data_IF_698783385307
#
_entry.id   IF_698783385307
#
_cell.length_a   1.000
_cell.length_b   1.000
_cell.length_c   1.000
_cell.angle_alpha   90.00
_cell.angle_beta   90.00
_cell.angle_gamma   90.00
#
_symmetry.space_group_name_H-M   'P 1'
#
loop_
_entity.id
_entity.type
_entity.pdbx_description
1 polymer ?
#
# COMPACT_ATOMS: atom_id res chain seq x y z
N UNK A 1 28.04 4.56 16.68
CA UNK A 1 26.83 5.12 16.66
C UNK A 1 25.42 4.91 16.94
N UNK A 2 24.81 3.84 16.45
CA UNK A 2 23.65 3.12 16.31
C UNK A 2 22.85 3.26 18.31
N UNK A 3 23.78 2.44 18.45
CA UNK A 3 23.61 2.59 20.08
C UNK A 3 23.89 3.55 20.94
N UNK A 4 24.86 4.28 20.39
CA UNK A 4 25.05 5.81 21.09
C UNK A 4 23.68 6.64 21.01
N UNK A 5 23.40 6.63 20.08
CA UNK A 5 22.00 7.45 19.52
C UNK A 5 21.27 7.25 20.33
N UNK A 6 20.69 5.85 19.81
CA UNK A 6 19.61 5.18 20.56
C UNK A 6 19.60 5.00 22.08
N UNK A 7 20.62 4.45 22.66
CA UNK A 7 20.55 4.02 23.47
C UNK A 7 19.75 2.93 24.31
N UNK A 8 18.83 3.82 25.24
CA UNK A 8 17.97 2.18 26.09
C UNK A 8 17.06 2.62 24.68
N UNK A 9 16.41 3.62 24.12
CA UNK A 9 15.46 3.19 22.89
C UNK A 9 15.77 2.06 21.78
N UNK A 10 16.99 1.18 21.59
CA UNK A 10 16.71 0.63 20.85
C UNK A 10 16.61 -0.80 21.26
N UNK A 11 15.67 -1.39 20.73
CA UNK A 11 15.58 -2.84 20.88
C UNK A 11 16.34 -4.22 20.32
N UNK A 12 17.08 -5.29 20.96
CA UNK A 12 17.83 -6.01 20.13
C UNK A 12 17.43 -7.41 20.94
N UNK A 13 17.22 -8.35 20.21
CA UNK A 13 17.17 -9.98 20.36
C UNK A 13 17.76 -10.88 20.94
N UNK A 14 18.93 -10.08 21.62
CA UNK A 14 20.23 -11.05 21.75
C UNK A 14 20.49 -11.88 20.78
N UNK A 15 21.31 -13.03 20.79
CA UNK A 15 21.99 -14.45 19.64
C UNK A 15 20.43 -15.27 19.67
N UNK A 16 19.40 -15.55 20.20
CA UNK A 16 18.41 -16.39 19.66
C UNK A 16 17.66 -15.64 18.93
N UNK A 17 16.92 -16.74 17.91
CA UNK A 17 16.08 -16.62 16.77
C UNK A 17 14.67 -16.50 17.97
N UNK A 18 13.76 -15.56 17.52
CA UNK A 18 12.48 -15.07 18.10
C UNK A 18 12.09 -16.31 17.44
N UNK A 19 10.79 -17.22 18.64
CA UNK A 19 9.77 -17.71 17.99
C UNK A 19 8.70 -17.29 17.76
N UNK A 20 8.09 -16.43 17.84
CA UNK A 20 7.17 -15.25 17.62
C UNK A 20 7.87 -13.74 17.86
N UNK A 21 6.97 -12.91 16.93
CA UNK A 21 7.07 -11.13 17.22
C UNK A 21 6.51 -10.75 18.13
N UNK A 22 7.51 -9.62 18.49
CA UNK A 22 6.34 -9.10 19.76
C UNK A 22 5.27 -8.06 19.68
N UNK A 23 4.79 -8.19 20.20
CA UNK A 23 4.03 -7.29 19.82
C UNK A 23 3.89 -5.68 19.69
N UNK A 24 3.49 -4.50 18.82
CA UNK A 24 3.23 -3.58 19.24
C UNK A 24 3.65 -2.82 20.34
N UNK A 25 2.29 -3.32 21.11
CA UNK A 25 2.43 -2.72 22.71
C UNK A 25 3.87 -2.79 23.63
N UNK A 26 3.99 -4.19 23.41
CA UNK A 26 5.69 -4.71 24.19
C UNK A 26 6.56 -3.73 23.58
N UNK A 27 6.92 -3.15 21.99
CA UNK A 27 7.72 -2.55 21.91
C UNK A 27 7.36 -1.21 21.45
N UNK A 28 6.38 -0.38 22.60
CA UNK A 28 6.33 0.54 22.61
C UNK A 28 7.39 1.89 22.71
N UNK A 29 7.19 2.68 22.49
CA UNK A 29 8.76 3.65 22.26
C UNK A 29 10.11 3.11 22.18
N UNK A 30 10.30 1.87 21.30
CA UNK A 30 11.87 1.26 20.50
C UNK A 30 11.55 1.21 19.44
N UNK A 31 13.00 1.03 18.98
CA UNK A 31 13.30 0.91 17.31
C UNK A 31 13.67 0.19 17.37
N UNK A 32 13.72 -0.49 16.01
CA UNK A 32 13.98 -2.07 16.01
C UNK A 32 15.22 -2.45 14.16
N UNK A 33 16.22 -2.79 14.47
CA UNK A 33 16.53 -2.71 13.45
C UNK A 33 16.19 -4.01 12.78
N UNK A 34 15.98 -4.13 11.23
CA UNK A 34 15.62 -5.37 10.67
C UNK A 34 16.35 -5.48 9.10
N UNK A 35 16.88 -5.94 9.33
CA UNK A 35 18.16 -6.50 8.10
C UNK A 35 18.61 -7.50 8.03
N UNK A 36 19.68 -7.63 7.10
CA UNK A 36 20.27 -9.09 6.29
C UNK A 36 21.73 -9.13 7.49
N UNK A 37 21.78 -10.05 8.35
CA UNK A 37 22.56 -10.67 9.26
C UNK A 37 24.28 -10.63 8.23
N UNK A 38 24.89 -9.43 9.06
CA UNK A 38 26.60 -9.73 7.74
C UNK A 38 27.08 -11.22 7.57
N UNK A 39 27.16 -11.27 6.38
CA UNK A 39 28.00 -12.35 6.03
C UNK A 39 29.12 -12.12 5.87
N UNK A 40 30.35 -12.86 6.08
CA UNK A 40 31.52 -13.13 5.27
C UNK A 40 31.69 -12.82 3.82
N UNK A 41 31.43 -11.59 4.19
CA UNK A 41 31.40 -11.14 2.57
C UNK A 41 32.31 -11.13 1.64
N UNK A 42 33.55 -12.08 2.06
CA UNK A 42 34.98 -11.98 1.04
C UNK A 42 34.99 -13.05 -0.01
N UNK A 43 33.97 -14.20 0.37
CA UNK A 43 34.25 -15.21 -0.93
C UNK A 43 33.80 -15.12 -2.41
N UNK A 44 32.80 -14.29 -2.62
CA UNK A 44 32.07 -14.22 -4.05
C UNK A 44 32.39 -13.21 -4.70
N UNK A 45 33.58 -12.77 -4.85
CA UNK A 45 33.88 -11.72 -6.21
C UNK A 45 34.90 -11.99 -6.62
N UNK A 46 34.94 -13.21 -7.28
CA UNK A 46 36.12 -12.92 -8.73
C UNK A 46 35.60 -11.76 -9.92
N UNK A 47 36.50 -10.87 -9.96
CA UNK A 47 35.84 -9.78 -11.00
C UNK A 47 36.27 -10.92 -12.46
N UNK A 48 34.82 -10.91 -13.26
CA UNK A 48 34.90 -11.09 -14.28
C UNK A 48 34.94 -9.74 -15.40
N UNK A 49 35.81 -8.47 -15.94
CA UNK A 49 35.54 -7.86 -16.63
C UNK A 49 35.15 -7.84 -18.04
N UNK A 50 34.12 -6.25 -18.22
CA UNK A 50 33.48 -5.37 -19.75
C UNK A 50 32.57 -6.14 -20.12
N UNK A 51 31.57 -5.43 -20.20
CA UNK A 51 31.51 -4.46 -21.83
C UNK A 51 30.60 -3.53 -21.67
N UNK A 52 30.80 -2.67 -22.43
CA UNK A 52 30.16 -1.27 -22.90
C UNK A 52 28.77 -1.44 -23.68
N UNK A 53 28.03 -0.49 -23.03
CA UNK A 53 27.12 0.58 -23.89
C UNK A 53 26.04 0.39 -24.60
N UNK A 54 24.69 1.18 -24.59
CA UNK A 54 24.48 2.29 -24.93
C UNK A 54 23.13 3.16 -24.51
N UNK A 55 23.54 4.05 -24.83
CA UNK A 55 22.31 5.02 -24.75
C UNK A 55 21.07 4.76 -26.00
N UNK A 56 20.10 4.84 -25.24
CA UNK A 56 18.65 5.63 -26.00
C UNK A 56 17.46 6.04 -25.44
N UNK A 57 17.18 7.30 -25.25
CA UNK A 57 15.60 7.92 -25.60
C UNK A 57 14.33 7.85 -25.05
N UNK A 58 14.37 8.87 -24.00
CA UNK A 58 13.32 9.65 -23.61
C UNK A 58 12.17 9.57 -24.23
N UNK A 59 11.10 8.96 -24.14
CA UNK A 59 9.66 9.30 -24.30
C UNK A 59 8.82 9.53 -22.80
N UNK A 60 8.79 10.93 -22.98
CA UNK A 60 6.99 11.16 -21.54
C UNK A 60 5.98 10.23 -22.09
N UNK A 61 5.64 9.78 -21.55
CA UNK A 61 4.48 9.32 -21.67
C UNK A 61 3.25 9.44 -20.48
N UNK A 62 2.83 10.67 -20.14
CA UNK A 62 2.03 10.78 -19.34
C UNK A 62 0.58 10.06 -19.05
N UNK A 63 0.83 8.73 -18.43
CA UNK A 63 -0.22 8.16 -17.81
C UNK A 63 -1.81 8.66 -17.19
N UNK A 64 -2.30 8.17 -17.93
CA UNK A 64 -3.84 8.53 -17.96
C UNK A 64 -4.29 8.52 -16.24
N UNK A 65 -5.15 9.66 -15.76
CA UNK A 65 -5.51 10.27 -14.44
C UNK A 65 -6.59 8.66 -13.98
N UNK A 66 -6.54 7.42 -14.55
CA UNK A 66 -6.81 6.09 -14.28
C UNK A 66 -5.84 5.11 -13.78
N UNK A 67 -5.05 4.68 -12.71
CA UNK A 67 -4.54 3.94 -12.76
C UNK A 67 -5.13 2.47 -12.71
N UNK A 68 -4.80 1.61 -13.42
CA UNK A 68 -5.26 0.68 -13.39
C UNK A 68 -6.48 -0.22 -12.29
N UNK A 69 -8.07 -0.44 -12.58
CA UNK A 69 -8.59 -0.94 -12.28
C UNK A 69 -8.57 -2.22 -11.26
N UNK A 70 -8.58 -3.03 -10.69
CA UNK A 70 -8.49 -4.04 -9.70
C UNK A 70 -9.22 -5.20 -11.30
N UNK A 71 -10.20 -4.92 -11.64
CA UNK A 71 -10.75 -5.49 -13.38
C UNK A 71 -9.70 -5.94 -14.24
N UNK A 72 -8.97 -4.16 -14.25
CA UNK A 72 -7.46 -4.47 -15.08
C UNK A 72 -6.26 -4.71 -14.72
N UNK A 73 -6.41 -5.45 -13.23
CA UNK A 73 -5.03 -6.11 -12.79
C UNK A 73 -5.60 -7.46 -12.70
N UNK A 74 -6.93 -7.92 -12.84
CA UNK A 74 -6.99 -9.74 -13.65
C UNK A 74 -7.06 -9.75 -15.15
N UNK A 75 -7.00 -8.56 -15.94
CA UNK A 75 -6.00 -8.76 -17.56
C UNK A 75 -4.58 -8.75 -17.45
N UNK A 76 -4.11 -7.34 -16.57
CA UNK A 76 -2.85 -7.90 -16.09
C UNK A 76 -2.24 -8.72 -15.78
N UNK A 77 -2.32 -9.35 -14.46
CA UNK A 77 -2.73 -10.99 -14.54
C UNK A 77 -2.32 -11.79 -15.19
N UNK A 78 -3.31 -12.04 -16.30
CA UNK A 78 -3.35 -12.68 -17.39
C UNK A 78 -2.46 -12.28 -18.79
N UNK A 79 -2.10 -10.99 -19.06
CA UNK A 79 -0.69 -10.82 -19.70
C UNK A 79 0.37 -10.91 -18.92
N UNK A 80 0.79 -11.11 -17.58
CA UNK A 80 1.72 -11.64 -17.50
C UNK A 80 1.32 -13.22 -17.19
N UNK A 81 0.80 -13.93 -17.02
CA UNK A 81 0.27 -15.58 -16.93
C UNK A 81 0.92 -15.98 -18.26
N UNK A 82 0.74 -15.33 -19.62
CA UNK A 82 1.21 -15.52 -21.07
C UNK A 82 2.66 -15.43 -20.97
N UNK A 83 3.19 -14.29 -20.79
CA UNK A 83 4.33 -14.29 -20.72
C UNK A 83 5.65 -14.64 -19.82
N UNK A 84 5.66 -16.13 -20.33
CA UNK A 84 6.92 -16.83 -19.63
C UNK A 84 8.11 -16.65 -20.04
N UNK A 85 8.38 -15.68 -19.25
CA UNK A 85 9.90 -15.48 -19.43
C UNK A 85 10.92 -15.32 -17.82
N UNK A 86 11.55 -17.00 -17.90
CA UNK A 86 12.20 -17.40 -16.74
C UNK A 86 13.52 -16.71 -16.54
N UNK A 87 13.42 -15.06 -16.32
CA UNK A 87 14.78 -14.45 -15.97
C UNK A 87 14.49 -14.16 -14.66
N UNK A 88 15.36 -15.31 -13.42
CA UNK A 88 16.23 -14.77 -12.54
C UNK A 88 16.84 -13.55 -12.51
N UNK A 89 15.97 -12.69 -12.06
CA UNK A 89 16.30 -11.11 -11.50
C UNK A 89 17.07 -11.24 -10.43
N UNK A 90 18.59 -11.89 -10.11
CA UNK A 90 19.28 -11.11 -8.88
C UNK A 90 19.11 -10.64 -8.61
N UNK A 91 18.70 -10.04 -7.19
CA UNK A 91 17.84 -8.90 -5.96
C UNK A 91 19.38 -8.49 -5.71
N UNK A 92 20.01 -7.91 -6.63
CA UNK A 92 21.05 -6.99 -6.07
C UNK A 92 20.50 -5.69 -5.29
N UNK A 93 20.30 -6.03 -3.77
CA UNK A 93 20.04 -4.37 -3.01
C UNK A 93 21.93 -3.96 -3.01
N UNK A 94 21.68 -2.58 -3.66
CA UNK A 94 22.58 -1.88 -4.43
C UNK A 94 22.74 -0.83 -2.78
N UNK A 95 22.67 -1.27 -1.99
CA UNK A 95 23.29 -0.64 -0.77
C UNK A 95 24.88 0.27 -1.23
N UNK A 96 24.62 1.24 -1.89
CA UNK A 96 25.35 2.06 -2.36
C UNK A 96 26.55 3.20 -1.21
N UNK A 97 27.56 1.99 -0.71
CA UNK A 97 28.10 2.71 0.41
C UNK A 97 29.81 2.47 0.14
N UNK A 98 30.68 3.40 -0.76
CA UNK A 98 31.72 3.52 -0.72
C UNK A 98 32.39 3.74 0.65
N UNK A 99 33.07 2.75 1.23
CA UNK A 99 33.95 2.54 2.44
C UNK A 99 35.23 1.49 2.07
N UNK A 100 36.09 2.12 2.55
CA UNK A 100 37.55 1.87 2.38
C UNK A 100 37.75 0.16 2.88
N UNK A 101 38.72 -0.32 2.47
CA UNK A 101 39.51 -1.95 2.54
C UNK A 101 39.51 -2.47 3.95
N UNK A 102 39.60 -1.34 5.04
CA UNK A 102 40.71 -1.85 6.10
C UNK A 102 39.69 -1.92 7.23
N UNK A 103 38.48 -1.73 7.23
CA UNK A 103 37.81 -2.31 8.58
C UNK A 103 37.62 -3.85 9.03
N UNK A 104 38.39 -4.27 9.61
CA UNK A 104 38.28 -5.09 10.83
C UNK A 104 37.26 -5.89 11.43
N UNK A 105 37.65 -7.42 11.15
CA UNK A 105 37.17 -8.76 11.23
C UNK A 105 36.42 -8.74 12.94
N UNK A 106 36.86 -8.02 13.48
CA UNK A 106 35.87 -7.64 15.01
C UNK A 106 34.22 -7.39 14.93
N UNK A 107 34.37 -6.81 13.91
CA UNK A 107 32.29 -5.76 13.98
C UNK A 107 31.69 -6.24 13.32
N UNK A 108 31.52 -7.41 12.67
CA UNK A 108 30.16 -8.05 12.21
C UNK A 108 29.85 -9.11 13.11
N UNK A 109 30.06 -9.08 14.60
CA UNK A 109 29.60 -9.77 15.52
C UNK A 109 28.50 -8.97 16.37
N UNK A 110 29.15 -7.93 16.48
CA UNK A 110 28.78 -6.62 17.51
C UNK A 110 27.08 -6.36 16.40
N UNK A 111 27.53 -5.64 15.09
CA UNK A 111 26.33 -5.92 14.73
C UNK A 111 25.20 -6.74 14.54
N UNK A 112 25.39 -8.08 14.30
CA UNK A 112 24.81 -9.26 14.42
C UNK A 112 24.09 -8.86 15.17
N UNK A 113 24.07 -8.69 16.75
CA UNK A 113 23.30 -8.47 17.86
C UNK A 113 22.31 -7.57 18.12
N UNK A 114 22.68 -6.38 16.89
CA UNK A 114 21.26 -5.84 17.20
C UNK A 114 20.94 -5.52 16.34
N UNK A 115 20.11 -6.38 15.35
CA UNK A 115 19.49 -7.18 14.48
C UNK A 115 18.66 -7.93 14.93
N UNK A 116 17.38 -7.37 15.39
CA UNK A 116 16.26 -7.75 16.27
C UNK A 116 15.31 -8.75 15.15
N UNK A 117 15.21 -8.62 14.00
CA UNK A 117 15.07 -8.82 12.93
C UNK A 117 15.11 -9.29 11.55
N UNK A 118 15.84 -10.16 11.59
CA UNK A 118 16.50 -10.98 10.67
C UNK A 118 15.84 -10.93 8.98
N UNK A 119 16.65 -10.09 8.49
CA UNK A 119 15.37 -10.80 6.72
C UNK A 119 16.34 -11.82 6.31
N UNK A 120 15.49 -12.78 5.60
CA UNK A 120 16.25 -14.31 5.35
C UNK A 120 16.26 -14.19 3.52
N UNK A 121 17.53 -14.53 3.14
CA UNK A 121 17.49 -14.75 1.23
C UNK A 121 17.05 -16.04 1.82
N UNK A 122 15.86 -16.42 1.18
CA UNK A 122 15.39 -17.88 0.27
C UNK A 122 16.27 -17.77 -0.91
N UNK A 123 17.16 -19.17 -0.94
CA UNK A 123 17.59 -19.47 -2.54
C UNK A 123 16.42 -20.73 -2.76
N UNK A 124 16.07 -20.81 -3.89
CA UNK A 124 15.21 -22.03 -4.41
C UNK A 124 13.85 -21.59 -4.84
N UNK A 125 13.37 -22.54 -4.89
CA UNK A 125 11.38 -22.34 -5.55
C UNK A 125 10.89 -21.60 -4.45
N UNK A 126 9.98 -20.61 -5.22
CA UNK A 126 8.83 -20.14 -4.44
C UNK A 126 8.01 -20.36 -2.95
N UNK A 127 7.70 -22.20 -3.29
CA UNK A 127 7.08 -22.68 -2.29
C UNK A 127 7.97 -23.39 -0.65
N UNK A 128 9.70 -23.04 -1.22
CA UNK A 128 10.52 -22.95 -0.12
C UNK A 128 10.50 -22.16 0.47
N UNK A 129 10.37 -20.55 0.13
CA UNK A 129 10.12 -19.09 0.36
C UNK A 129 8.98 -19.08 1.31
N UNK A 130 8.46 -19.90 1.12
CA UNK A 130 6.82 -19.44 1.93
C UNK A 130 6.35 -20.59 3.01
N UNK A 131 7.50 -21.44 3.21
CA UNK A 131 7.24 -22.35 4.21
C UNK A 131 7.30 -21.65 5.31
N UNK A 132 6.71 -22.48 6.31
CA UNK A 132 6.20 -22.14 7.97
C UNK A 132 6.85 -22.79 9.13
N UNK A 133 8.01 -21.94 9.27
CA UNK A 133 8.85 -22.94 10.67
C UNK A 133 7.83 -23.27 11.82
N UNK A 134 7.72 -23.93 12.31
CA UNK A 134 6.99 -23.78 13.90
C UNK A 134 8.01 -23.46 14.88
N UNK A 135 9.24 -23.02 14.98
CA UNK A 135 9.71 -22.55 16.23
C UNK A 135 10.11 -21.46 15.66
N UNK A 136 10.73 -21.00 14.45
CA UNK A 136 11.02 -20.10 14.28
C UNK A 136 10.63 -19.17 13.14
N UNK A 137 10.44 -17.91 13.75
CA UNK A 137 9.46 -16.43 12.42
C UNK A 137 11.12 -16.33 11.81
N UNK A 138 10.15 -15.88 10.73
CA UNK A 138 11.07 -15.24 9.42
C UNK A 138 10.73 -13.60 8.55
N UNK A 139 11.46 -12.84 8.14
CA UNK A 139 11.01 -11.87 7.03
C UNK A 139 11.61 -12.25 6.34
N UNK A 140 10.87 -12.09 5.05
CA UNK A 140 11.47 -12.16 3.69
C UNK A 140 10.82 -10.84 3.02
N UNK A 141 11.37 -10.13 1.94
CA UNK A 141 11.17 -8.96 1.15
C UNK A 141 11.06 -9.50 -0.22
N UNK A 142 9.95 -8.98 -1.06
CA UNK A 142 9.44 -9.00 -2.41
C UNK A 142 9.57 -7.92 -3.08
N UNK A 143 10.24 -7.69 -4.22
CA UNK A 143 9.32 -6.38 -5.05
C UNK A 143 7.69 -6.70 -5.52
N UNK A 144 7.38 -5.87 -6.42
CA UNK A 144 5.60 -5.65 -6.38
C UNK A 144 5.69 -6.90 -7.26
N UNK A 145 6.63 -6.93 -8.59
CA UNK A 145 6.33 -7.97 -9.98
C UNK A 145 6.17 -9.36 -9.48
N UNK A 146 7.03 -9.76 -8.44
CA UNK A 146 7.18 -10.84 -7.87
C UNK A 146 6.02 -11.08 -6.58
N UNK A 147 6.03 -10.15 -6.04
CA UNK A 147 4.42 -10.64 -5.23
C UNK A 147 3.44 -10.54 -6.18
N UNK A 148 3.21 -9.68 -7.23
CA UNK A 148 2.02 -10.20 -8.36
C UNK A 148 2.21 -12.15 -8.77
N UNK A 149 2.97 -11.93 -8.85
CA UNK A 149 3.10 -13.37 -9.59
C UNK A 149 2.83 -14.36 -8.20
N UNK A 150 3.53 -14.19 -6.74
CA UNK A 150 3.44 -15.32 -6.00
C UNK A 150 1.73 -14.90 -5.56
N UNK A 151 0.75 -14.11 -5.38
CA UNK A 151 -0.31 -13.82 -5.46
C UNK A 151 -1.13 -14.69 -6.11
N UNK A 152 -1.03 -14.78 -7.79
CA UNK A 152 -1.46 -15.24 -8.64
C UNK A 152 -1.39 -17.03 -8.01
N UNK A 153 0.00 -17.30 -8.06
CA UNK A 153 0.03 -18.79 -8.01
C UNK A 153 0.41 -19.62 -6.72
N UNK A 154 0.35 -18.82 -5.52
CA UNK A 154 0.61 -19.46 -4.50
C UNK A 154 -0.41 -18.33 -3.14
N UNK A 155 -1.21 -17.91 -3.94
CA UNK A 155 -1.77 -17.07 -2.89
C UNK A 155 -1.98 -17.39 -1.21
N UNK A 156 -2.90 -18.88 -1.43
CA UNK A 156 -2.86 -19.62 -0.07
C UNK A 156 -1.57 -19.50 0.61
N UNK A 157 -0.80 -20.11 0.07
CA UNK A 157 0.45 -20.06 0.74
C UNK A 157 1.11 -18.95 1.02
N UNK A 158 1.09 -17.89 0.71
CA UNK A 158 1.74 -16.42 0.94
C UNK A 158 0.81 -16.27 2.21
N UNK A 159 -0.66 -15.94 2.54
CA UNK A 159 -1.16 -15.79 3.30
C UNK A 159 -1.52 -16.70 5.12
N UNK A 160 -0.90 -18.31 4.37
CA UNK A 160 -0.46 -18.95 5.34
C UNK A 160 0.83 -18.92 6.12
N UNK A 161 2.05 -18.06 5.34
CA UNK A 161 3.21 -17.56 6.06
C UNK A 161 2.99 -16.39 6.31
N UNK A 162 2.02 -15.46 6.18
CA UNK A 162 2.12 -14.03 6.50
C UNK A 162 1.21 -14.23 7.94
N UNK A 163 0.67 -15.18 8.21
CA UNK A 163 0.19 -15.41 9.48
C UNK A 163 1.34 -15.31 10.84
N UNK A 164 2.14 -15.84 10.63
CA UNK A 164 3.64 -16.05 11.60
C UNK A 164 4.66 -14.75 11.21
N UNK A 165 4.57 -14.74 9.76
CA UNK A 165 5.93 -13.93 9.19
C UNK A 165 5.88 -12.94 8.76
N UNK A 166 6.75 -12.10 8.73
CA UNK A 166 6.65 -10.80 8.25
C UNK A 166 6.79 -10.46 6.73
N UNK A 167 6.16 -10.12 5.73
CA UNK A 167 6.81 -9.63 4.39
C UNK A 167 6.66 -8.74 4.08
N UNK A 168 8.07 -8.46 3.39
CA UNK A 168 7.77 -6.91 3.08
C UNK A 168 7.74 -6.78 1.77
N UNK A 169 6.77 -6.15 0.81
CA UNK A 169 7.24 -5.34 -0.29
C UNK A 169 7.40 -3.51 -0.37
N UNK A 170 8.03 -3.92 -1.93
CA UNK A 170 9.00 -2.86 -2.31
C UNK A 170 8.48 -2.69 -3.51
N UNK A 171 8.77 -1.54 -4.26
CA UNK A 171 8.51 -0.62 -5.53
C UNK A 171 9.77 -1.65 -6.57
N UNK A 172 9.64 -1.88 -7.69
CA UNK A 172 10.43 -2.32 -8.54
C UNK A 172 11.33 -1.43 -8.75
N UNK A 173 12.82 -1.58 -8.66
CA UNK A 173 14.09 -0.57 -9.57
C UNK A 173 13.60 0.24 -10.67
N UNK A 174 13.14 -0.02 -11.81
CA UNK A 174 12.58 0.66 -12.51
C UNK A 174 11.87 1.42 -12.36
N UNK A 175 11.36 1.60 -11.22
CA UNK A 175 10.26 2.99 -11.46
C UNK A 175 11.31 4.57 -10.61
N UNK A 176 12.15 4.81 -11.03
CA UNK A 176 12.56 6.13 -11.76
C UNK A 176 12.89 7.12 -11.50
N UNK A 177 11.27 7.21 -11.66
CA UNK A 177 10.28 8.16 -11.22
C UNK A 177 9.91 8.72 -10.00
N UNK A 178 10.44 7.28 -9.05
CA UNK A 178 9.50 7.54 -8.30
C UNK A 178 8.14 7.29 -8.08
N UNK A 179 7.60 6.92 -8.43
CA UNK A 179 5.74 6.40 -8.83
C UNK A 179 5.72 5.16 -7.60
N UNK A 180 4.10 4.57 -7.45
CA UNK A 180 4.27 3.67 -6.61
C UNK A 180 2.83 2.64 -6.99
N UNK A 181 3.14 1.61 -6.39
CA UNK A 181 2.55 0.43 -7.04
C UNK A 181 0.70 0.51 -6.08
N UNK A 182 0.03 -0.48 -6.34
CA UNK A 182 -0.94 -0.57 -5.99
C UNK A 182 -1.02 -1.38 -4.47
N UNK A 183 -1.15 -1.00 -3.34
CA UNK A 183 -0.91 -1.74 -2.12
C UNK A 183 -2.12 -3.03 -2.05
N UNK A 184 -2.98 -3.05 -2.41
CA UNK A 184 -4.08 -3.96 -2.12
C UNK A 184 -3.81 -5.05 -1.94
N UNK A 185 -2.59 -5.85 -3.32
CA UNK A 185 -2.11 -7.39 -3.84
C UNK A 185 -1.72 -7.38 -2.29
N UNK A 186 -0.28 -6.70 -1.30
CA UNK A 186 -0.47 -7.25 -0.57
C UNK A 186 -1.15 -7.10 0.84
N UNK A 187 -2.33 -6.32 1.10
CA UNK A 187 -2.65 -6.15 1.95
C UNK A 187 -3.81 -7.47 2.12
N UNK A 188 -4.21 -7.78 0.82
CA UNK A 188 -5.30 -8.83 0.73
C UNK A 188 -4.20 -10.53 0.93
N UNK A 189 -2.90 -10.28 0.69
CA UNK A 189 -2.30 -11.06 0.94
C UNK A 189 -1.52 -11.25 2.92
N UNK A 190 -2.17 -10.75 3.39
CA UNK A 190 -1.74 -10.31 4.62
C UNK A 190 -0.34 -9.86 4.90
N UNK A 191 0.72 -9.01 3.61
CA UNK A 191 1.44 -8.49 4.03
C UNK A 191 1.49 -7.32 4.70
N UNK A 192 2.45 -7.20 5.67
CA UNK A 192 2.74 -5.98 6.66
C UNK A 192 3.31 -4.60 6.40
N UNK A 193 4.47 -5.11 5.72
CA UNK A 193 5.45 -3.94 5.30
C UNK A 193 5.30 -3.80 3.98
N UNK A 194 4.32 -2.80 3.66
CA UNK A 194 4.38 -2.00 2.34
C UNK A 194 4.94 -0.99 2.10
N UNK A 195 5.97 -1.17 1.15
CA UNK A 195 6.98 -0.18 1.55
C UNK A 195 6.13 1.14 0.46
N UNK A 196 6.57 1.98 0.51
CA UNK A 196 5.99 3.29 -0.54
C UNK A 196 7.13 4.62 -0.41
N UNK A 197 7.52 5.10 -1.83
CA UNK A 197 7.56 6.13 -2.17
C UNK A 197 7.00 7.54 -1.78
N UNK A 198 7.54 7.66 -0.37
CA UNK A 198 6.98 8.77 0.44
C UNK A 198 6.64 10.52 0.27
N UNK A 199 7.77 11.02 -1.01
CA UNK A 199 8.20 12.08 -2.32
C UNK A 199 7.37 12.15 -3.47
N UNK A 200 6.49 10.92 -3.44
CA UNK A 200 5.25 11.40 -5.01
C UNK A 200 4.72 11.65 -4.39
N UNK A 201 3.28 11.21 -5.37
CA UNK A 201 1.62 11.87 -5.21
C UNK A 201 1.18 10.77 -6.11
N UNK A 202 -0.16 10.66 -5.27
CA UNK A 202 -1.42 10.33 -6.64
C UNK A 202 -1.88 9.27 -5.15
N UNK A 203 -2.83 8.43 -5.99
CA UNK A 203 -3.65 6.79 -5.50
C UNK A 203 -3.25 5.98 -4.68
N UNK A 204 -2.29 5.83 -4.83
CA UNK A 204 -1.04 4.96 -3.87
C UNK A 204 -1.01 5.21 -2.48
N UNK A 205 -0.55 6.58 -2.03
CA UNK A 205 0.04 6.74 -1.05
C UNK A 205 -1.81 7.65 -0.65
N UNK A 206 -2.54 7.94 -1.32
CA UNK A 206 -4.20 8.54 -0.70
C UNK A 206 -4.45 7.11 0.07
N UNK A 207 -4.33 6.05 -0.52
CA UNK A 207 -4.70 4.91 0.22
C UNK A 207 -4.28 4.34 1.14
N UNK A 208 -3.00 4.41 0.99
CA UNK A 208 -1.99 4.11 2.36
C UNK A 208 -2.70 5.04 3.41
N UNK A 209 -2.13 6.37 3.10
CA UNK A 209 -2.87 7.21 4.14
C UNK A 209 -4.38 7.22 4.78
N UNK A 210 -5.23 6.64 3.58
CA UNK A 210 -6.33 6.33 4.09
C UNK A 210 -6.40 5.06 5.09
N UNK A 211 -6.04 3.92 4.49
CA UNK A 211 -5.75 2.71 5.57
C UNK A 211 -5.20 3.06 7.27
N UNK A 212 -4.21 3.84 7.05
CA UNK A 212 -3.08 4.25 8.29
C UNK A 212 -3.79 5.42 9.29
N UNK A 213 -4.87 5.94 8.69
CA UNK A 213 -6.31 6.37 9.79
C UNK A 213 -6.61 5.82 10.25
N UNK A 214 -6.76 4.90 10.31
CA UNK A 214 -7.48 3.54 11.39
C UNK A 214 -7.04 3.48 12.27
N UNK A 215 -6.77 3.06 13.56
CA UNK A 215 -6.88 2.60 14.98
C UNK A 215 -6.06 3.65 15.35
N UNK A 216 -6.87 5.06 15.23
CA UNK A 216 -6.14 6.23 15.87
C UNK A 216 -4.93 7.20 15.31
N UNK A 217 -4.56 6.47 13.81
CA UNK A 217 -3.56 7.30 13.53
C UNK A 217 -1.89 6.18 13.92
N UNK A 218 -1.74 5.31 14.40
CA UNK A 218 -0.76 5.02 15.21
C UNK A 218 0.42 4.29 14.54
N UNK A 219 -0.01 3.91 13.31
CA UNK A 219 0.73 3.62 12.00
C UNK A 219 0.56 1.75 12.10
N UNK A 220 0.31 1.09 12.97
CA UNK A 220 -0.31 -0.18 13.27
C UNK A 220 -1.92 -0.20 12.56
N UNK A 221 -2.05 -1.58 11.84
CA UNK A 221 -3.67 -1.43 11.72
C UNK A 221 -3.88 -2.88 11.77
N UNK A 222 -4.75 -3.56 12.74
CA UNK A 222 -4.93 -5.18 12.61
C UNK A 222 -5.71 -5.68 11.18
N UNK A 223 -4.63 -6.50 11.14
CA UNK A 223 -5.50 -7.30 9.75
C UNK A 223 -6.70 -8.10 10.16
N UNK A 224 -7.67 -8.67 9.11
CA UNK A 224 -9.08 -8.87 9.50
C UNK A 224 -8.72 -10.15 10.26
N UNK A 225 -9.51 -10.98 10.47
CA UNK A 225 -9.72 -12.33 11.47
C UNK A 225 -9.64 -13.65 10.03
N UNK A 226 -9.79 -12.85 8.47
CA UNK A 226 -9.74 -14.30 7.77
C UNK A 226 -7.80 -14.48 7.20
N UNK A 227 -7.57 -13.36 7.68
CA UNK A 227 -5.80 -13.42 7.39
C UNK A 227 -4.77 -13.45 8.81
N UNK A 228 -5.74 -13.87 9.90
CA UNK A 228 -4.93 -14.27 11.08
C UNK A 228 -5.47 -15.63 11.68
N UNK A 229 -6.79 -16.09 10.97
CA UNK A 229 -6.75 -17.55 11.60
C UNK A 229 -7.00 -18.53 10.43
N UNK A 230 -6.89 -19.72 10.74
CA UNK A 230 -7.23 -21.44 10.01
C UNK A 230 -8.72 -21.45 10.36
N UNK A 231 -9.17 -22.41 9.33
CA UNK A 231 -10.41 -22.67 9.66
C UNK A 231 -10.31 -24.18 10.20
N UNK A 232 -11.81 -24.87 10.37
CA UNK A 232 -11.61 -26.05 11.66
C UNK A 232 -10.57 -26.76 10.79
N UNK A 233 -10.56 -27.19 9.69
CA UNK A 233 -9.74 -28.29 9.16
C UNK A 233 -8.25 -27.65 8.83
N UNK A 234 -7.90 -26.58 9.50
CA UNK A 234 -6.68 -26.10 9.35
C UNK A 234 -6.17 -25.16 8.10
N UNK A 235 -7.44 -24.95 7.16
CA UNK A 235 -7.28 -24.34 6.02
C UNK A 235 -7.30 -22.77 6.20
N UNK A 236 -6.14 -22.27 5.44
CA UNK A 236 -6.32 -20.68 4.82
C UNK A 236 -7.17 -20.44 4.29
N UNK A 237 -7.65 -18.75 4.32
CA UNK A 237 -8.78 -18.16 3.43
C UNK A 237 -8.12 -18.30 1.97
N UNK A 238 -8.68 -18.41 1.29
CA UNK A 238 -8.69 -18.24 -0.62
C UNK A 238 -9.09 -16.68 -0.99
N UNK A 239 -8.10 -16.37 -1.71
CA UNK A 239 -7.75 -14.83 -2.01
C UNK A 239 -9.03 -15.10 -3.54
N UNK A 240 -9.16 -16.31 -3.91
CA UNK A 240 -10.08 -16.48 -5.08
C UNK A 240 -11.49 -16.98 -4.72
N UNK A 241 -11.74 -17.44 -3.64
CA UNK A 241 -12.91 -17.75 -3.02
C UNK A 241 -13.96 -16.26 -3.20
N UNK A 242 -15.30 -17.03 -3.78
CA UNK A 242 -16.42 -15.92 -3.68
C UNK A 242 -16.91 -16.33 -2.33
N UNK A 243 -16.70 -15.19 -1.37
CA UNK A 243 -17.12 -14.85 -0.09
C UNK A 243 -18.74 -14.08 0.32
N UNK A 244 -19.76 -14.39 0.77
CA UNK A 244 -20.91 -14.05 0.86
C UNK A 244 -20.62 -12.22 1.40
N UNK A 245 -21.70 -11.36 0.50
CA UNK A 245 -21.67 -9.91 1.49
C UNK A 245 -22.24 -9.83 2.70
N UNK A 246 -20.99 -9.73 3.51
CA UNK A 246 -21.57 -9.07 5.41
C UNK A 246 -21.96 -7.91 5.62
N UNK A 247 -21.90 -6.95 4.51
CA UNK A 247 -22.60 -5.55 4.88
C UNK A 247 -22.70 -4.85 3.82
N UNK A 248 -23.67 -4.01 3.49
CA UNK A 248 -23.93 -3.04 2.37
C UNK A 248 -23.63 -1.55 3.30
N UNK A 249 -22.50 -0.82 2.78
CA UNK A 249 -22.06 0.71 3.00
C UNK A 249 -23.62 1.20 2.28
N UNK A 250 -24.44 1.88 2.61
CA UNK A 250 -24.83 3.25 1.81
C UNK A 250 -24.27 4.44 2.09
N UNK A 251 -24.40 5.42 0.99
CA UNK A 251 -23.43 6.30 1.41
C UNK A 251 -24.24 7.82 0.18
N UNK A 252 -24.54 8.72 1.12
CA UNK A 252 -25.58 9.36 0.38
C UNK A 252 -24.67 11.05 0.39
N UNK A 253 -24.24 11.78 -0.77
CA UNK A 253 -23.70 13.09 -0.76
C UNK A 253 -24.44 13.53 -1.39
N UNK A 254 -24.75 14.76 -0.09
CA UNK A 254 -25.50 15.77 0.20
C UNK A 254 -24.98 17.02 -0.61
N UNK A 255 -23.80 17.46 -0.32
CA UNK A 255 -22.86 18.86 -0.88
C UNK A 255 -22.03 19.25 -0.90
N UNK A 256 -21.21 20.05 -1.29
CA UNK A 256 -19.57 20.38 -1.06
C UNK A 256 -20.05 22.49 -0.85
N UNK A 257 -18.53 22.24 0.15
CA UNK A 257 -18.45 23.73 0.38
C UNK A 257 -17.23 23.69 0.74
N UNK A 258 -16.86 25.32 0.28
CA UNK A 258 -15.48 25.54 0.93
C UNK A 258 -14.45 26.08 0.03
N UNK A 259 -14.76 25.52 -1.51
CA UNK A 259 -13.91 26.05 -2.22
C UNK A 259 -13.34 27.29 -2.66
N UNK A 260 -14.74 28.16 -2.70
CA UNK A 260 -14.75 29.28 -2.57
C UNK A 260 -13.89 30.11 -1.60
N UNK A 261 -13.53 29.75 -0.17
CA UNK A 261 -12.64 30.43 0.17
C UNK A 261 -11.25 30.25 -0.09
N UNK A 262 -11.05 28.91 -0.11
CA UNK A 262 -9.40 28.45 -0.15
C UNK A 262 -8.82 28.58 -1.57
N UNK A 263 -9.71 29.08 -2.82
CA UNK A 263 -9.33 29.29 -3.90
C UNK A 263 -9.77 30.25 -4.78
N UNK A 264 -8.95 31.08 -5.43
CA UNK A 264 -9.18 32.09 -6.28
C UNK A 264 -10.45 31.46 -7.40
N UNK A 265 -11.67 32.57 -7.38
CA UNK A 265 -12.72 32.61 -8.71
C UNK A 265 -12.14 31.98 -9.90
N UNK A 266 -10.96 32.59 -10.50
CA UNK A 266 -10.42 31.72 -11.55
C UNK A 266 -9.77 30.28 -11.49
N UNK A 267 -9.63 29.72 -10.39
CA UNK A 267 -9.11 28.44 -10.60
C UNK A 267 -8.73 27.18 -11.42
N UNK A 268 -10.22 27.59 -11.53
CA UNK A 268 -10.71 25.97 -12.10
C UNK A 268 -11.45 26.44 -13.50
N UNK A 269 -12.21 27.29 -13.06
CA UNK A 269 -12.67 28.12 -14.67
C UNK A 269 -11.83 29.44 -14.64
N UNK A 270 -11.58 30.04 -16.04
CA UNK A 270 -10.98 31.38 -16.06
C UNK A 270 -12.67 32.16 -15.82
N UNK A 271 -13.39 32.02 -16.65
CA UNK A 271 -15.18 32.77 -16.62
C UNK A 271 -15.88 32.39 -15.90
N UNK A 272 -16.06 31.38 -15.91
CA UNK A 272 -17.25 30.97 -14.90
C UNK A 272 -16.57 30.15 -13.49
N UNK A 273 -17.81 29.49 -13.01
CA UNK A 273 -17.25 28.74 -11.62
C UNK A 273 -17.91 27.70 -11.96
N UNK A 274 -17.06 26.43 -11.08
CA UNK A 274 -16.74 25.34 -11.30
C UNK A 274 -17.84 24.38 -11.59
N UNK A 275 -17.85 23.25 -12.21
CA UNK A 275 -18.82 22.02 -12.61
C UNK A 275 -18.29 21.22 -12.01
N UNK A 276 -18.56 21.32 -10.28
CA UNK A 276 -17.97 19.74 -9.63
C UNK A 276 -19.02 18.54 -9.86
N UNK A 277 -18.47 17.40 -9.59
CA UNK A 277 -18.55 16.05 -9.99
C UNK A 277 -18.02 15.46 -8.72
N UNK A 278 -18.70 14.45 -8.01
CA UNK A 278 -17.87 13.56 -6.95
C UNK A 278 -18.09 11.95 -7.49
N UNK A 279 -16.51 11.58 -7.50
CA UNK A 279 -16.36 9.82 -8.14
C UNK A 279 -16.28 9.35 -6.57
N UNK A 280 -16.88 8.32 -6.22
CA UNK A 280 -17.02 7.61 -5.36
C UNK A 280 -16.82 6.30 -4.83
N UNK A 281 -16.09 5.55 -4.92
CA UNK A 281 -16.03 4.09 -5.09
C UNK A 281 -15.41 3.55 -3.70
N UNK A 282 -15.09 1.83 -3.51
CA UNK A 282 -14.16 0.98 -2.71
C UNK A 282 -13.40 0.94 -3.20
N UNK A 283 -12.06 1.28 -2.59
CA UNK A 283 -10.55 0.30 -2.92
C UNK A 283 -10.61 -0.90 -1.58
N UNK A 284 -10.87 -1.99 -2.32
CA UNK A 284 -10.46 -3.28 -1.45
C UNK A 284 -10.27 -4.50 -2.15
N UNK A 285 -11.01 -5.60 -1.71
CA UNK A 285 -11.20 -6.81 -3.16
C UNK A 285 -11.61 -6.77 -4.15
N UNK A 286 -11.41 -7.42 -4.81
CA UNK A 286 -12.15 -7.68 -6.45
C UNK A 286 -13.13 -7.64 -6.29
N UNK A 287 -13.96 -8.57 -5.42
CA UNK A 287 -15.47 -8.39 -5.67
C UNK A 287 -16.33 -7.09 -5.04
N UNK A 288 -15.81 -6.36 -4.12
CA UNK A 288 -15.79 -5.37 -3.52
C UNK A 288 -15.83 -4.16 -3.79
N UNK A 289 -14.70 -3.66 -4.79
CA UNK A 289 -14.26 -2.74 -5.96
C UNK A 289 -15.26 -1.98 -6.91
N UNK A 290 -15.85 -0.97 -6.83
CA UNK A 290 -16.85 -0.22 -7.45
C UNK A 290 -16.43 1.36 -7.83
N UNK A 291 -16.62 2.00 -8.56
CA UNK A 291 -16.38 3.35 -8.85
C UNK A 291 -18.08 3.50 -9.20
N UNK A 292 -18.60 4.69 -8.49
CA UNK A 292 -19.85 5.56 -9.12
C UNK A 292 -19.45 6.63 -9.02
N UNK A 293 -20.57 7.88 -9.96
CA UNK A 293 -19.93 8.93 -9.70
C UNK A 293 -21.60 10.04 -9.68
N UNK A 294 -21.67 11.03 -9.06
CA UNK A 294 -22.86 11.97 -9.33
C UNK A 294 -22.78 12.70 -10.58
N UNK A 295 -23.94 13.48 -11.01
CA UNK A 295 -24.09 14.59 -11.56
C UNK A 295 -23.16 15.52 -11.51
N UNK A 296 -22.46 16.56 -12.68
CA UNK A 296 -21.79 17.55 -12.42
C UNK A 296 -22.66 18.57 -12.25
N UNK A 297 -22.40 19.39 -10.91
CA UNK A 297 -23.60 20.57 -11.29
C UNK A 297 -22.98 21.41 -11.54
N UNK A 298 -23.62 22.53 -12.43
CA UNK A 298 -23.02 23.13 -13.32
C UNK A 298 -23.24 24.41 -12.64
N UNK A 299 -21.53 25.36 -12.87
CA UNK A 299 -21.88 26.91 -12.35
C UNK A 299 -21.84 27.31 -10.62
N UNK A 300 -21.22 26.39 -10.09
CA UNK A 300 -22.19 26.48 -8.56
C UNK A 300 -20.22 25.76 -7.64
N UNK A 301 -19.97 26.95 -6.75
CA UNK A 301 -19.23 26.75 -6.07
C UNK A 301 -19.15 26.06 -4.15
N UNK A 302 -21.12 25.86 -4.50
CA UNK A 302 -21.35 25.03 -3.26
C UNK A 302 -22.38 24.01 -4.14
N UNK A 303 -21.93 23.07 -4.62
CA UNK A 303 -22.74 22.28 -5.31
C UNK A 303 -23.28 21.12 -4.04
N UNK A 304 -24.64 20.99 -4.38
CA UNK A 304 -25.81 20.26 -4.49
C UNK A 304 -26.00 19.04 -5.12
N UNK A 305 -25.84 17.69 -4.79
CA UNK A 305 -25.67 16.40 -5.11
C UNK A 305 -27.26 15.82 -4.89
N UNK A 306 -27.17 15.30 -3.70
CA UNK A 306 -28.36 14.19 -3.32
C UNK A 306 -27.97 12.92 -3.22
N UNK A 307 -27.60 12.56 -4.09
CA UNK A 307 -26.82 11.28 -4.85
C UNK A 307 -26.97 10.31 -3.71
N UNK A 308 -27.03 8.77 -4.24
CA UNK A 308 -27.18 8.15 -3.04
C UNK A 308 -26.43 6.74 -3.89
N UNK A 309 -25.63 6.16 -3.33
CA UNK A 309 -25.10 4.50 -3.34
C UNK A 309 -24.79 3.36 -2.44
N UNK A 310 -24.90 2.89 -3.00
CA UNK A 310 -24.69 1.18 -2.36
C UNK A 310 -23.53 0.86 -2.78
N UNK A 311 -22.71 0.00 -1.97
CA UNK A 311 -21.98 -0.58 -2.03
C UNK A 311 -21.82 -2.20 -1.03
N UNK A 312 -22.11 -3.28 -1.79
CA UNK A 312 -22.06 -4.88 -0.86
C UNK A 312 -20.83 -4.89 -0.88
N UNK A 313 -20.53 -5.21 0.55
CA UNK A 313 -18.74 -5.59 1.12
C UNK A 313 -18.93 -7.12 1.52
N UNK A 314 -17.69 -7.74 0.57
CA UNK A 314 -17.41 -9.45 1.41
C UNK A 314 -16.41 -8.95 2.17
N UNK A 315 -15.44 -8.01 2.48
CA UNK A 315 -14.37 -7.96 3.37
C UNK A 315 -14.11 -6.71 3.80
N UNK A 316 -15.01 -5.64 4.37
CA UNK A 316 -15.40 -4.48 4.94
C UNK A 316 -14.22 -4.05 5.89
N UNK A 317 -13.66 -4.93 6.08
CA UNK A 317 -12.16 -4.84 7.27
C UNK A 317 -10.71 -4.54 5.90
N UNK A 318 -10.87 -4.44 4.71
CA UNK A 318 -10.14 -4.58 3.54
C UNK A 318 -10.44 -2.97 2.95
N UNK A 319 -11.64 -2.60 2.98
CA UNK A 319 -12.30 -1.96 2.15
C UNK A 319 -12.21 -0.40 2.53
N UNK A 320 -11.51 0.33 1.41
CA UNK A 320 -11.12 2.11 1.71
C UNK A 320 -12.32 2.49 1.06
N UNK A 321 -13.51 3.09 1.55
CA UNK A 321 -14.06 4.31 0.88
C UNK A 321 -13.27 5.73 0.18
N UNK A 322 -12.96 5.40 -1.03
CA UNK A 322 -12.72 6.54 -1.95
C UNK A 322 -13.21 8.13 -2.53
N UNK A 323 -13.67 9.00 -2.24
CA UNK A 323 -13.98 10.31 -2.64
C UNK A 323 -13.43 11.28 -3.06
N UNK A 324 -13.56 11.34 -4.74
CA UNK A 324 -12.62 12.13 -5.23
C UNK A 324 -13.54 13.12 -5.99
N UNK A 325 -13.51 14.37 -5.77
CA UNK A 325 -14.08 15.54 -6.32
C UNK A 325 -13.53 16.13 -7.39
N UNK A 326 -14.42 16.33 -8.56
CA UNK A 326 -13.78 16.56 -9.92
C UNK A 326 -14.70 17.65 -10.56
N UNK A 327 -13.51 18.54 -11.16
CA UNK A 327 -14.43 19.38 -12.09
C UNK A 327 -14.60 19.26 -13.60
N UNK A 328 -15.74 19.53 -14.40
CA UNK A 328 -16.01 18.82 -15.48
C UNK A 328 -15.50 20.02 -16.49
N UNK A 329 -14.16 19.52 -17.18
CA UNK A 329 -13.91 20.43 -18.54
C UNK A 329 -14.90 19.46 -19.59
N UNK A 330 -15.28 19.68 -20.68
CA UNK A 330 -15.56 19.33 -22.04
C UNK A 330 -14.62 19.15 -22.73
N UNK A 331 -13.76 19.79 -23.03
CA UNK A 331 -12.61 20.11 -23.72
C UNK A 331 -11.36 19.50 -23.20
N UNK A 332 -10.69 19.77 -22.07
CA UNK A 332 -9.54 19.17 -20.62
C UNK A 332 -9.96 17.89 -20.09
N UNK A 333 -8.74 17.20 -19.61
CA UNK A 333 -9.10 16.44 -18.23
C UNK A 333 -9.49 17.00 -16.99
N UNK A 334 -10.29 16.88 -17.32
CA UNK A 334 -10.85 17.13 -15.43
C UNK A 334 -10.30 17.72 -14.60
N UNK A 335 -10.75 19.25 -13.83
CA UNK A 335 -9.47 19.38 -12.78
C UNK A 335 -9.86 18.97 -11.73
N UNK A 336 -8.55 18.68 -10.74
CA UNK A 336 -8.69 18.08 -9.64
C UNK A 336 -9.19 18.76 -7.93
N UNK A 337 -10.47 18.88 -7.88
CA UNK A 337 -11.15 18.97 -6.91
C UNK A 337 -10.72 19.16 -5.42
N UNK A 338 -10.00 17.90 -5.47
CA UNK A 338 -9.19 17.42 -4.00
C UNK A 338 -10.12 15.79 -3.71
N UNK A 339 -9.95 15.03 -2.55
CA UNK A 339 -9.57 13.82 -2.56
C UNK A 339 -9.98 13.55 -0.79
N UNK A 340 -10.87 12.29 -0.31
CA UNK A 340 -10.24 11.93 1.05
C UNK A 340 -10.47 10.41 0.29
N UNK A 341 -9.59 9.26 1.36
CA UNK A 341 -9.66 8.06 1.48
C UNK A 341 -10.08 7.77 2.98
N UNK A 342 -10.78 6.92 3.78
CA UNK A 342 -11.59 6.51 4.45
C UNK A 342 -11.26 4.84 4.79
N UNK A 343 -11.24 4.07 5.72
CA UNK A 343 -10.95 2.63 6.59
C UNK A 343 -12.68 2.49 5.88
N UNK A 344 -13.58 1.96 5.74
CA UNK A 344 -14.94 1.17 6.12
C UNK A 344 -15.02 0.72 7.22
N UNK A 345 -14.37 0.23 7.79
CA UNK A 345 -14.61 -0.35 9.25
C UNK A 345 -14.50 1.12 10.44
N UNK A 346 -13.98 1.96 10.26
CA UNK A 346 -13.86 2.80 9.99
C UNK A 346 -15.03 3.95 10.44
N UNK A 347 -15.95 3.75 9.92
CA UNK A 347 -17.01 4.97 9.13
C UNK A 347 -18.09 4.95 10.89
N UNK A 348 -18.10 5.65 11.08
CA UNK A 348 -18.97 6.44 12.00
C UNK A 348 -20.53 6.71 10.87
N UNK A 349 -21.29 6.13 11.27
CA UNK A 349 -23.04 5.97 10.60
C UNK A 349 -23.50 7.80 10.81
N UNK A 350 -24.77 7.86 10.27
CA UNK A 350 -25.04 9.21 10.03
C UNK A 350 -24.53 10.32 9.28
N UNK A 351 -24.94 11.67 9.54
CA UNK A 351 -24.94 13.20 8.89
C UNK A 351 -23.19 13.10 9.40
N UNK A 352 -22.46 13.60 8.46
CA UNK A 352 -20.84 14.02 8.81
C UNK A 352 -20.55 14.72 7.84
N UNK A 353 -19.80 15.68 8.30
CA UNK A 353 -19.27 17.03 7.19
C UNK A 353 -17.55 16.42 7.14
N UNK A 354 -17.56 15.62 5.61
CA UNK A 354 -16.31 14.70 5.73
C UNK A 354 -15.03 15.68 5.09
N UNK A 355 -13.80 15.74 5.58
CA UNK A 355 -12.86 16.92 5.17
C UNK A 355 -12.32 16.43 3.65
N UNK A 356 -11.72 17.08 2.96
CA UNK A 356 -11.31 17.13 1.54
C UNK A 356 -9.87 17.24 1.41
N UNK A 357 -9.03 16.91 0.70
CA UNK A 357 -7.65 17.19 0.71
C UNK A 357 -7.05 17.33 -0.53
N UNK A 358 -5.97 17.99 -1.13
CA UNK A 358 -5.34 18.06 -2.24
C UNK A 358 -4.41 16.54 -2.63
N UNK A 359 -3.65 16.97 -3.80
CA UNK A 359 -3.19 15.50 -4.49
C UNK A 359 -2.22 15.37 -3.15
N UNK A 360 -1.51 15.69 -2.55
CA UNK A 360 -0.21 15.55 -1.66
C UNK A 360 -0.57 14.97 -0.40
N UNK A 361 -1.98 14.99 -0.27
CA UNK A 361 -3.01 14.60 1.04
C UNK A 361 -2.67 15.32 2.16
N UNK A 362 -2.69 17.10 2.11
CA UNK A 362 -2.42 18.33 2.78
C UNK A 362 -4.21 18.10 2.48
N UNK A 363 -4.65 18.64 4.00
CA UNK A 363 -5.83 18.85 4.04
C UNK A 363 -6.02 20.53 3.36
N UNK A 364 -7.22 20.31 2.79
CA UNK A 364 -7.64 21.66 2.80
C UNK A 364 -8.89 22.38 4.14
N UNK A 365 -8.58 24.23 4.22
CA UNK A 365 -8.17 24.88 5.37
C UNK A 365 -10.38 24.71 5.95
N UNK A 366 -10.92 24.57 4.19
CA UNK A 366 -12.16 25.14 4.55
C UNK A 366 -13.12 23.94 3.63
N UNK A 367 -12.74 23.27 2.40
CA UNK A 367 -13.33 22.31 1.97
C UNK A 367 -13.79 21.01 2.55
N UNK A 368 -15.37 20.98 2.38
CA UNK A 368 -15.83 19.87 3.27
C UNK A 368 -16.91 19.21 2.31
N UNK A 369 -17.35 17.66 2.43
CA UNK A 369 -18.47 17.00 2.05
C UNK A 369 -19.31 17.16 3.28
N UNK A 370 -20.82 17.16 3.09
CA UNK A 370 -22.08 16.51 3.84
C UNK A 370 -22.31 15.49 3.07
N UNK A 371 -22.36 14.38 4.10
CA UNK A 371 -22.36 13.19 3.91
C UNK A 371 -23.10 12.16 4.84
N UNK A 372 -23.74 11.83 4.57
CA UNK A 372 -24.02 10.40 5.15
C UNK A 372 -23.90 9.16 4.77
N UNK A 373 -23.23 8.39 6.51
CA UNK A 373 -23.50 6.93 6.09
C UNK A 373 -24.06 5.85 6.76
N UNK A 374 -24.43 4.82 6.14
CA UNK A 374 -24.91 3.92 7.26
C UNK A 374 -24.66 2.52 6.91
N UNK A 375 -24.90 0.73 7.26
CA UNK A 375 -24.62 0.23 7.51
C UNK A 375 -25.76 -0.58 7.44
N UNK A 376 -25.91 -1.24 6.10
CA UNK A 376 -27.28 -2.54 6.11
C UNK A 376 -26.87 -3.91 6.45
N UNK A 377 -26.94 -4.78 7.12
CA UNK A 377 -26.94 -6.18 7.30
C UNK A 377 -27.72 -7.09 6.49
#
# INVERSE_FOLDING_TARGET
MVTQVFGDILFTCGAECLSEFPSPESLKGRIIISTKPPKEYLESKKPSEKDNGSQKGKKSSEEKAWGAEISDLSQKMIAYSENKDNGECQDDEADSHHENPNIQQNIAPEYKHLIAIQAGKSKGPISEWLTVDPIKVKRISLNEEKLINVALNHGKDLIRFTQRNLLRVYPKGMRVDSSNYNPLIGWMHGAQMVAFNMQGHGRPLWLMQGMFKANGGCGYVKKPELLLKTDANNEVHDPKRLLSVKTTLKVKVYMGKGWHLDFKRTHFDAYSPPDFYVKIGIAGVAADSRVKKTKAIEDNWIPIWNDEFEFPLTVPELALLRIEVHEYDMSEIDDFGGQTCIPVSELRTGIRAVPIYNEKGEKYPSVKLLMRFEFVI
#
